data_IF_876966185566
#
_entry.id   IF_876966185566
#
_cell.length_a   1.000
_cell.length_b   1.000
_cell.length_c   1.000
_cell.angle_alpha   90.00
_cell.angle_beta   90.00
_cell.angle_gamma   90.00
#
_symmetry.space_group_name_H-M   'P 1'
#
loop_
_entity.id
_entity.type
_entity.pdbx_description
1 polymer ?
#
# COMPACT_ATOMS: atom_id res chain seq x y z
N UNK A 1 27.59 16.86 6.10
CA UNK A 1 27.77 15.28 6.79
C UNK A 1 28.52 14.39 6.41
N UNK A 2 29.28 13.46 6.93
CA UNK A 2 29.14 11.91 6.37
C UNK A 2 28.38 11.03 6.86
N UNK A 3 27.76 10.26 5.61
CA UNK A 3 26.79 9.20 6.05
C UNK A 3 27.84 8.17 6.59
N UNK A 4 27.36 7.35 8.26
CA UNK A 4 27.84 7.00 9.11
C UNK A 4 27.93 5.05 8.13
N UNK A 5 27.06 4.85 7.55
CA UNK A 5 26.90 3.68 7.32
C UNK A 5 27.63 3.53 5.53
N UNK A 6 27.89 4.11 4.58
CA UNK A 6 28.40 4.15 3.37
C UNK A 6 29.37 5.23 3.30
N UNK A 7 29.83 6.21 3.88
CA UNK A 7 30.69 7.32 3.63
C UNK A 7 30.24 8.34 2.74
N UNK A 8 29.36 8.20 2.36
CA UNK A 8 28.96 9.48 1.21
C UNK A 8 28.76 11.07 1.42
N UNK A 9 28.87 11.93 1.43
CA UNK A 9 27.88 13.22 1.50
C UNK A 9 26.86 13.69 1.46
N UNK A 10 26.45 14.14 3.01
CA UNK A 10 25.06 14.27 2.99
C UNK A 10 24.71 15.50 3.29
N UNK A 11 23.51 16.07 2.71
CA UNK A 11 23.67 17.31 2.61
C UNK A 11 22.85 17.34 4.37
N UNK A 12 23.14 19.14 4.34
CA UNK A 12 23.22 19.42 5.97
C UNK A 12 21.42 19.59 5.87
N UNK A 13 20.85 19.00 6.38
CA UNK A 13 19.31 18.85 6.81
C UNK A 13 18.73 17.32 5.88
N UNK A 14 19.30 16.50 5.26
CA UNK A 14 18.86 15.23 5.01
C UNK A 14 18.56 14.42 6.00
N UNK A 15 17.62 13.91 5.83
CA UNK A 15 16.70 13.02 7.18
C UNK A 15 17.59 11.85 6.31
N UNK A 16 17.55 11.56 5.49
CA UNK A 16 18.27 10.13 4.68
C UNK A 16 19.35 10.37 4.18
N UNK A 17 20.32 9.37 3.35
CA UNK A 17 21.59 9.17 2.71
C UNK A 17 21.16 8.80 1.32
N UNK A 18 21.10 10.00 0.50
CA UNK A 18 20.57 9.78 -0.80
C UNK A 18 21.38 8.46 -1.33
N UNK A 19 22.47 8.10 -1.01
CA UNK A 19 23.28 6.90 -2.06
C UNK A 19 23.00 5.65 -0.95
N UNK A 20 22.36 5.68 -0.05
CA UNK A 20 22.05 4.09 0.76
C UNK A 20 21.13 4.17 1.81
N UNK A 21 20.58 5.55 1.71
CA UNK A 21 18.95 5.48 2.76
C UNK A 21 19.17 4.82 3.95
N UNK A 22 20.47 4.77 4.58
CA UNK A 22 20.74 5.50 5.84
C UNK A 22 20.16 6.67 6.72
N UNK A 23 19.02 6.34 7.69
CA UNK A 23 18.57 7.24 8.80
C UNK A 23 19.67 8.27 8.97
N UNK A 24 19.72 9.47 8.87
CA UNK A 24 21.04 10.43 9.76
C UNK A 24 20.42 11.00 10.41
N UNK A 25 20.76 10.82 11.82
CA UNK A 25 20.30 11.57 12.70
C UNK A 25 21.22 12.80 12.75
N UNK A 26 20.15 13.49 11.96
CA UNK A 26 20.21 15.29 12.68
C UNK A 26 20.45 14.79 14.29
N UNK A 27 21.21 15.61 14.64
CA UNK A 27 21.67 15.68 15.86
C UNK A 27 20.67 16.09 16.65
N UNK A 28 19.69 15.32 17.57
CA UNK A 28 18.91 15.36 18.01
C UNK A 28 19.57 16.69 19.16
N UNK A 29 18.52 17.34 19.68
CA UNK A 29 18.85 18.70 20.01
C UNK A 29 18.99 18.61 21.56
N UNK A 30 19.31 19.32 22.61
CA UNK A 30 19.77 19.41 23.77
C UNK A 30 18.45 18.48 24.45
N UNK A 31 19.02 17.31 25.17
CA UNK A 31 17.19 16.99 26.29
C UNK A 31 17.52 18.15 27.11
N UNK A 32 15.81 18.60 27.14
CA UNK A 32 15.86 19.78 28.31
C UNK A 32 16.25 19.46 30.10
N UNK A 33 16.86 19.82 30.68
CA UNK A 33 17.25 19.55 31.52
C UNK A 33 15.80 19.61 33.17
N UNK A 34 15.05 20.58 32.42
CA UNK A 34 13.73 20.88 33.07
C UNK A 34 12.90 19.54 32.95
N UNK A 35 11.88 19.52 31.95
CA UNK A 35 11.49 18.40 31.45
C UNK A 35 11.74 17.25 30.74
N UNK A 36 12.72 16.79 30.99
CA UNK A 36 13.12 15.97 30.24
C UNK A 36 13.10 16.13 28.58
N UNK A 37 12.10 16.67 27.73
CA UNK A 37 11.82 16.62 26.65
C UNK A 37 12.90 16.59 25.93
N UNK A 38 13.44 15.79 25.04
CA UNK A 38 14.30 15.79 23.48
C UNK A 38 13.77 17.34 22.76
N UNK A 39 14.91 18.33 22.65
CA UNK A 39 14.59 19.31 21.79
C UNK A 39 14.72 19.20 20.34
N UNK A 40 14.18 19.74 19.45
CA UNK A 40 14.56 20.21 18.03
C UNK A 40 16.02 20.55 18.43
N UNK A 41 17.20 20.34 16.82
CA UNK A 41 18.32 20.71 16.78
C UNK A 41 18.59 22.25 16.24
N UNK A 42 19.38 22.94 17.24
CA UNK A 42 19.24 24.68 17.02
C UNK A 42 18.46 25.22 17.75
N UNK A 43 17.76 24.31 18.44
CA UNK A 43 16.93 25.35 19.31
C UNK A 43 17.55 25.76 21.27
N UNK A 44 17.16 27.30 21.22
CA UNK A 44 17.70 28.31 22.17
C UNK A 44 17.29 27.66 23.82
N UNK A 45 15.47 27.57 23.59
CA UNK A 45 14.73 26.95 24.09
C UNK A 45 13.89 26.21 24.31
N UNK A 46 13.16 25.39 25.50
CA UNK A 46 12.69 24.00 24.95
C UNK A 46 10.90 24.63 24.24
N UNK A 47 10.70 24.46 23.32
CA UNK A 47 8.96 24.14 22.78
C UNK A 47 8.24 23.89 23.76
N UNK A 48 8.81 23.04 24.86
CA UNK A 48 7.22 22.56 25.42
C UNK A 48 7.20 23.29 27.09
N UNK A 49 7.99 23.57 27.60
CA UNK A 49 8.41 24.21 29.16
C UNK A 49 9.07 25.62 28.80
N UNK A 50 9.86 26.22 27.64
CA UNK A 50 10.51 27.47 27.74
C UNK A 50 12.20 27.51 28.51
N UNK A 51 12.54 26.40 29.13
CA UNK A 51 13.66 26.46 29.74
C UNK A 51 14.48 26.49 28.61
N UNK A 52 15.93 27.26 28.76
CA UNK A 52 17.07 27.37 27.99
C UNK A 52 17.92 25.60 27.85
N UNK A 53 18.45 25.86 26.03
CA UNK A 53 18.92 24.13 26.41
C UNK A 53 20.03 24.39 26.06
N UNK A 54 20.92 25.45 26.19
CA UNK A 54 22.22 26.15 25.83
C UNK A 54 22.57 26.85 27.16
N UNK A 55 23.53 26.38 28.37
CA UNK A 55 24.25 27.26 29.10
C UNK A 55 25.51 27.86 28.18
N UNK A 56 25.36 28.58 27.34
CA UNK A 56 26.62 29.33 27.02
C UNK A 56 26.66 30.26 28.59
N UNK A 57 28.39 30.16 28.55
CA UNK A 57 28.71 31.13 30.06
C UNK A 57 28.52 32.28 29.68
N UNK A 58 27.14 32.94 30.53
CA UNK A 58 26.88 34.25 30.95
C UNK A 58 27.80 34.99 31.22
N UNK A 59 28.53 36.04 30.35
CA UNK A 59 29.65 37.56 31.06
C UNK A 59 29.05 37.69 32.11
N UNK A 60 29.51 37.56 33.51
CA UNK A 60 28.79 38.23 34.58
C UNK A 60 28.43 39.62 34.50
N UNK A 61 26.94 40.25 34.34
CA UNK A 61 26.97 40.97 33.69
C UNK A 61 27.13 42.04 35.31
N UNK A 62 27.86 43.18 35.49
CA UNK A 62 28.25 43.25 37.17
C UNK A 62 27.16 44.11 38.06
N UNK A 63 26.63 43.18 38.68
CA UNK A 63 25.68 43.97 40.01
C UNK A 63 25.46 45.51 39.89
N UNK A 64 24.53 46.11 39.62
CA UNK A 64 24.45 47.33 40.16
C UNK A 64 24.50 47.82 41.60
N UNK A 65 25.61 48.68 42.29
CA UNK A 65 25.87 48.84 43.84
C UNK A 65 24.03 49.59 44.09
N UNK A 66 23.83 49.15 45.04
CA UNK A 66 22.43 49.69 45.74
C UNK A 66 22.33 50.82 46.15
N UNK A 67 21.35 51.88 45.58
CA UNK A 67 21.35 53.19 46.33
C UNK A 67 19.94 53.20 47.64
N UNK A 68 20.07 54.42 48.07
CA UNK A 68 19.52 53.42 49.49
C UNK A 68 18.16 54.30 49.74
N UNK A 69 17.54 53.46 49.99
CA UNK A 69 16.16 53.49 50.03
C UNK A 69 15.08 54.68 50.99
N UNK A 70 14.81 56.02 50.31
CA UNK A 70 14.55 57.12 51.22
C UNK A 70 12.74 56.14 51.75
N UNK A 71 12.54 56.66 53.31
CA UNK A 71 11.54 56.06 54.14
C UNK A 71 10.43 56.79 53.79
N UNK A 72 9.25 55.75 53.83
CA UNK A 72 7.76 55.68 53.63
C UNK A 72 7.35 57.04 54.25
N UNK A 73 6.58 57.74 53.10
CA UNK A 73 5.64 58.62 53.89
C UNK A 73 4.26 58.40 53.17
N UNK A 74 2.59 58.51 54.00
CA UNK A 74 1.78 57.96 53.94
C UNK A 74 0.74 58.80 52.94
N UNK A 75 0.08 57.20 52.20
CA UNK A 75 -0.64 57.49 51.33
C UNK A 75 -2.07 58.89 51.23
N UNK A 76 -1.91 59.83 50.33
CA UNK A 76 -3.17 60.37 50.16
C UNK A 76 -3.44 60.89 48.40
N UNK A 77 -4.31 60.44 48.12
CA UNK A 77 -5.37 61.16 47.28
C UNK A 77 -4.88 61.20 45.63
N UNK A 78 -5.20 59.94 45.19
CA UNK A 78 -5.23 59.91 43.39
C UNK A 78 -6.71 60.79 43.11
N UNK A 79 -6.75 62.00 43.12
CA UNK A 79 -7.64 62.83 42.41
C UNK A 79 -7.51 64.23 41.07
N UNK A 80 -6.35 63.85 40.12
CA UNK A 80 -5.90 64.40 39.28
C UNK A 80 -5.52 64.73 38.37
N UNK A 81 -5.90 63.50 37.48
CA UNK A 81 -5.50 62.85 36.26
C UNK A 81 -6.49 62.37 35.31
N UNK A 82 -7.73 62.43 35.74
CA UNK A 82 -9.29 62.15 34.95
C UNK A 82 -9.15 63.54 34.56
N UNK A 83 -8.92 63.92 33.36
CA UNK A 83 -9.54 64.92 32.58
C UNK A 83 -8.97 64.92 31.27
N UNK A 84 -9.54 63.86 31.08
CA UNK A 84 -9.63 63.70 28.93
C UNK A 84 -10.11 62.48 28.07
N UNK A 85 -10.82 61.84 29.36
CA UNK A 85 -12.10 61.04 28.51
C UNK A 85 -13.22 60.90 29.04
N UNK A 86 -14.37 61.43 28.19
CA UNK A 86 -15.53 61.96 28.94
C UNK A 86 -16.50 60.46 29.15
N UNK A 87 -17.30 61.10 30.14
CA UNK A 87 -17.97 60.20 30.64
C UNK A 87 -19.25 59.38 30.44
N UNK A 88 -19.08 58.17 30.52
CA UNK A 88 -20.33 57.09 30.51
C UNK A 88 -21.50 57.63 31.71
N UNK A 89 -22.89 58.02 30.90
CA UNK A 89 -23.84 58.00 31.44
C UNK A 89 -24.89 57.02 32.11
N UNK A 90 -25.14 56.12 32.78
CA UNK A 90 -25.75 55.56 33.64
C UNK A 90 -27.45 55.84 33.22
N UNK A 91 -28.27 55.24 32.19
CA UNK A 91 -29.39 54.91 31.59
C UNK A 91 -30.43 55.33 30.28
N UNK A 92 -30.28 53.98 29.47
CA UNK A 92 -31.48 53.88 28.60
C UNK A 92 -31.69 52.63 28.20
N UNK A 93 -32.59 52.16 28.79
CA UNK A 93 -33.10 50.27 28.42
C UNK A 93 -33.22 50.68 26.72
N UNK A 94 -32.60 49.65 26.11
CA UNK A 94 -32.97 49.25 24.66
C UNK A 94 -33.48 47.68 25.18
N UNK A 95 -34.31 47.34 24.39
CA UNK A 95 -35.00 45.89 23.97
C UNK A 95 -33.98 45.39 23.04
N UNK A 96 -34.56 43.91 23.41
CA UNK A 96 -33.65 42.62 22.82
C UNK A 96 -33.49 42.55 21.15
N UNK A 97 -32.74 42.95 20.54
CA UNK A 97 -32.48 42.44 19.48
C UNK A 97 -31.93 41.04 19.12
N UNK A 98 -32.29 39.96 18.25
CA UNK A 98 -31.52 39.08 18.31
C UNK A 98 -30.31 39.07 17.00
N UNK A 99 -29.53 38.46 17.83
CA UNK A 99 -27.97 38.37 17.47
C UNK A 99 -28.37 37.08 15.93
N UNK A 100 -28.08 37.50 14.67
CA UNK A 100 -27.44 36.94 14.02
C UNK A 100 -26.20 35.87 13.71
N UNK A 101 -26.25 35.11 13.16
CA UNK A 101 -24.61 34.05 13.46
C UNK A 101 -24.03 34.71 12.13
N UNK A 102 -22.76 34.97 12.26
CA UNK A 102 -21.32 35.19 11.35
C UNK A 102 -21.28 34.14 10.15
N UNK A 103 -21.27 34.51 9.01
CA UNK A 103 -21.36 33.80 7.67
C UNK A 103 -20.26 32.95 7.02
N UNK A 104 -20.57 32.01 6.48
CA UNK A 104 -20.63 30.91 6.04
C UNK A 104 -19.58 31.38 4.17
N UNK A 105 -18.22 30.77 4.00
CA UNK A 105 -17.88 30.92 2.36
C UNK A 105 -18.83 29.81 1.60
N UNK A 106 -19.40 30.62 0.76
CA UNK A 106 -20.36 29.91 -0.43
C UNK A 106 -19.55 29.06 -1.64
N UNK A 107 -20.35 27.74 -1.05
CA UNK A 107 -20.06 26.71 -2.11
C UNK A 107 -20.57 27.73 -3.61
N UNK A 108 -20.03 27.48 -4.90
CA UNK A 108 -20.74 27.81 -6.38
C UNK A 108 -22.23 26.67 -6.02
N UNK A 109 -23.32 27.34 -6.27
CA UNK A 109 -24.77 27.10 -6.22
C UNK A 109 -24.89 26.32 -7.14
N UNK A 110 -25.41 24.65 -7.53
CA UNK A 110 -26.52 24.32 -8.35
C UNK A 110 -27.50 25.39 -8.47
N UNK A 111 -27.56 25.80 -9.72
CA UNK A 111 -28.77 26.32 -9.86
C UNK A 111 -29.57 25.76 -10.98
N UNK A 112 -30.87 24.84 -10.55
CA UNK A 112 -31.72 24.19 -10.90
C UNK A 112 -32.57 25.09 -11.92
N UNK A 113 -32.22 25.07 -13.07
CA UNK A 113 -33.46 25.81 -14.45
C UNK A 113 -33.98 24.71 -15.34
N UNK A 114 -35.38 24.47 -15.37
CA UNK A 114 -36.18 23.38 -15.66
C UNK A 114 -36.16 23.75 -17.47
N UNK A 115 -35.41 23.11 -18.34
CA UNK A 115 -35.28 23.09 -19.46
C UNK A 115 -35.11 21.60 -20.26
N UNK A 116 -36.55 21.15 -20.85
CA UNK A 116 -36.62 19.64 -20.86
C UNK A 116 -35.85 20.24 -22.45
N UNK A 117 -35.75 18.22 -23.00
CA UNK A 117 -35.19 17.74 -24.18
C UNK A 117 -33.96 18.07 -25.17
N UNK A 118 -32.90 17.45 -24.76
CA UNK A 118 -32.20 16.45 -26.09
C UNK A 118 -31.19 15.71 -25.63
N UNK A 119 -30.83 15.67 -24.19
CA UNK A 119 -29.40 14.94 -23.86
C UNK A 119 -29.95 13.27 -23.19
N UNK A 120 -31.38 13.38 -22.60
CA UNK A 120 -32.03 12.02 -22.15
C UNK A 120 -32.07 10.60 -23.55
N UNK A 121 -32.46 11.61 -24.69
CA UNK A 121 -32.45 10.94 -25.65
C UNK A 121 -31.09 10.38 -26.28
N UNK A 122 -30.06 10.79 -26.08
CA UNK A 122 -28.98 10.37 -26.33
C UNK A 122 -28.02 8.78 -25.70
N UNK A 123 -28.26 9.30 -24.40
CA UNK A 123 -27.53 8.11 -23.64
C UNK A 123 -28.80 7.05 -23.55
N UNK A 124 -30.41 7.37 -23.93
CA UNK A 124 -31.24 6.10 -24.37
C UNK A 124 -30.36 5.86 -25.52
N UNK A 125 -30.16 6.16 -26.61
CA UNK A 125 -29.28 5.50 -27.92
C UNK A 125 -28.20 4.77 -27.99
N UNK A 126 -27.45 5.67 -26.82
CA UNK A 126 -26.26 4.89 -26.59
C UNK A 126 -26.56 3.29 -25.91
N UNK A 127 -27.52 3.41 -24.81
CA UNK A 127 -28.01 2.05 -24.12
C UNK A 127 -28.64 1.27 -24.89
N UNK A 128 -29.36 1.50 -25.89
CA UNK A 128 -30.14 0.76 -26.76
C UNK A 128 -29.13 0.51 -27.98
N UNK A 129 -28.14 1.21 -28.43
CA UNK A 129 -26.87 0.67 -29.52
C UNK A 129 -26.38 -0.09 -28.63
N UNK A 130 -25.87 0.26 -27.27
CA UNK A 130 -24.62 -1.10 -26.66
C UNK A 130 -25.68 -2.12 -26.75
N UNK A 131 -26.77 -2.23 -26.53
CA UNK A 131 -27.45 -3.77 -26.21
C UNK A 131 -27.80 -4.23 -27.31
N UNK A 132 -28.19 -3.45 -28.46
CA UNK A 132 -28.13 -4.19 -30.33
C UNK A 132 -26.43 -4.61 -30.70
N UNK A 133 -25.41 -3.71 -29.88
CA UNK A 133 -24.24 -4.01 -30.52
C UNK A 133 -23.57 -5.18 -29.46
N UNK A 134 -24.28 -5.57 -28.07
CA UNK A 134 -23.92 -6.89 -27.43
C UNK A 134 -24.64 -7.51 -27.85
N UNK A 135 -25.83 -7.40 -28.28
CA UNK A 135 -27.18 -8.55 -28.81
C UNK A 135 -26.15 -9.40 -30.34
N UNK A 136 -25.80 -8.22 -31.19
CA UNK A 136 -25.10 -8.24 -32.37
C UNK A 136 -23.67 -9.08 -32.16
N UNK A 137 -22.52 -9.05 -31.44
CA UNK A 137 -21.56 -9.02 -30.99
C UNK A 137 -21.71 -10.29 -30.54
N UNK A 138 -22.61 -10.72 -29.42
CA UNK A 138 -22.70 -12.32 -28.76
C UNK A 138 -23.29 -12.79 -29.49
N UNK A 139 -24.10 -12.83 -30.73
CA UNK A 139 -24.71 -13.34 -32.16
C UNK A 139 -23.56 -13.81 -33.16
N UNK A 140 -22.89 -12.83 -33.21
CA UNK A 140 -21.45 -13.04 -34.47
C UNK A 140 -20.51 -13.86 -33.41
N UNK A 141 -20.19 -13.59 -32.28
CA UNK A 141 -18.92 -14.83 -31.81
C UNK A 141 -19.23 -15.57 -31.33
N UNK A 142 -20.43 -15.81 -30.87
CA UNK A 142 -21.11 -17.25 -30.51
C UNK A 142 -21.58 -18.14 -31.80
N UNK A 143 -21.79 -17.23 -33.25
CA UNK A 143 -21.91 -18.22 -34.37
C UNK A 143 -20.65 -18.28 -35.03
N UNK A 144 -19.56 -17.77 -34.34
CA UNK A 144 -17.90 -17.82 -35.01
C UNK A 144 -17.13 -18.86 -34.14
N UNK A 145 -17.38 -18.78 -32.74
CA UNK A 145 -17.09 -20.01 -32.15
C UNK A 145 -18.19 -21.40 -32.37
N UNK A 146 -18.61 -21.37 -33.58
CA UNK A 146 -19.49 -23.32 -33.16
C UNK A 146 -19.42 -23.32 -34.91
N UNK A 147 -18.19 -23.09 -35.29
CA UNK A 147 -17.43 -24.26 -36.52
C UNK A 147 -16.29 -23.79 -36.71
N UNK A 148 -15.30 -25.17 -36.21
CA UNK A 148 -14.02 -24.87 -36.40
C UNK A 148 -13.63 -26.53 -36.80
N UNK A 149 -14.25 -27.20 -37.37
CA UNK A 149 -14.08 -28.52 -38.27
C UNK A 149 -12.76 -28.27 -38.76
N UNK A 150 -11.69 -28.86 -38.70
CA UNK A 150 -10.16 -29.17 -39.14
C UNK A 150 -10.47 -29.15 -40.62
N UNK A 151 -9.50 -28.84 -41.50
CA UNK A 151 -8.78 -29.72 -42.05
C UNK A 151 -7.53 -29.12 -43.18
N UNK A 152 -6.29 -29.58 -42.83
CA UNK A 152 -5.21 -29.08 -43.53
C UNK A 152 -5.38 -29.60 -45.24
N UNK A 153 -4.79 -28.77 -45.97
CA UNK A 153 -4.08 -29.28 -47.31
C UNK A 153 -4.04 -30.50 -48.16
N UNK A 154 -4.58 -30.62 -49.25
CA UNK A 154 -4.13 -30.79 -50.36
C UNK A 154 -4.77 -30.21 -51.41
N UNK A 155 -4.16 -29.88 -52.58
CA UNK A 155 -4.29 -29.60 -53.60
C UNK A 155 -5.81 -30.01 -54.66
N UNK A 156 -6.55 -29.02 -55.97
CA UNK A 156 -6.56 -28.96 -56.91
C UNK A 156 -8.16 -29.20 -57.31
N UNK A 157 -8.26 -28.71 -57.96
CA UNK A 157 -9.49 -27.79 -59.34
C UNK A 157 -10.69 -28.97 -60.00
N UNK A 158 -11.61 -28.11 -59.74
CA UNK A 158 -12.63 -28.45 -60.95
C UNK A 158 -14.08 -29.09 -60.65
N UNK A 159 -15.12 -28.51 -61.00
CA UNK A 159 -16.01 -28.82 -61.31
C UNK A 159 -17.18 -29.45 -60.29
N UNK A 160 -18.44 -28.66 -59.72
CA UNK A 160 -19.87 -28.90 -60.20
C UNK A 160 -20.89 -29.99 -59.14
N UNK A 161 -21.76 -29.31 -58.76
CA UNK A 161 -23.13 -29.50 -58.86
C UNK A 161 -23.34 -30.55 -57.97
N UNK A 162 -24.40 -30.36 -56.87
CA UNK A 162 -26.37 -30.31 -56.56
C UNK A 162 -26.18 -31.81 -56.26
N UNK A 163 -26.80 -32.05 -54.82
CA UNK A 163 -27.31 -33.62 -54.21
C UNK A 163 -28.29 -33.56 -53.20
N UNK A 164 -28.79 -33.17 -53.27
CA UNK A 164 -29.86 -33.26 -51.79
C UNK A 164 -30.15 -34.49 -51.27
N UNK A 165 -30.28 -34.53 -49.95
CA UNK A 165 -31.30 -35.17 -48.96
C UNK A 165 -30.76 -35.54 -47.40
N UNK A 166 -31.64 -35.56 -46.55
CA UNK A 166 -31.74 -36.23 -45.30
C UNK A 166 -31.27 -35.91 -43.98
N UNK A 167 -31.94 -35.28 -43.07
CA UNK A 167 -32.02 -35.23 -41.75
C UNK A 167 -31.77 -36.34 -40.80
N UNK A 168 -30.36 -37.24 -40.43
CA UNK A 168 -30.00 -37.95 -39.69
C UNK A 168 -29.82 -37.20 -38.55
N UNK A 169 -30.37 -37.79 -37.06
CA UNK A 169 -30.29 -37.56 -35.83
C UNK A 169 -29.29 -38.01 -35.36
N UNK A 170 -28.19 -37.25 -35.10
CA UNK A 170 -26.90 -37.32 -34.58
C UNK A 170 -26.72 -37.15 -33.02
N UNK A 171 -27.25 -37.74 -32.19
CA UNK A 171 -26.60 -38.04 -30.90
C UNK A 171 -25.16 -38.13 -30.88
N UNK A 172 -24.57 -36.23 -30.43
CA UNK A 172 -23.20 -36.22 -30.28
C UNK A 172 -22.61 -37.01 -29.21
N UNK A 173 -21.54 -37.76 -29.75
CA UNK A 173 -21.01 -38.84 -29.25
C UNK A 173 -19.92 -37.71 -28.04
N UNK A 174 -19.92 -37.81 -27.03
CA UNK A 174 -19.64 -37.69 -25.80
C UNK A 174 -17.89 -37.92 -26.23
N UNK A 175 -16.83 -37.03 -26.92
CA UNK A 175 -15.51 -37.16 -26.55
C UNK A 175 -14.97 -37.34 -25.83
N UNK A 176 -13.95 -38.38 -25.31
CA UNK A 176 -13.36 -38.52 -24.32
C UNK A 176 -12.27 -37.06 -23.94
N UNK A 177 -12.67 -35.87 -23.80
CA UNK A 177 -11.62 -34.71 -23.56
C UNK A 177 -10.68 -35.10 -22.64
N UNK A 178 -9.56 -35.30 -22.43
CA UNK A 178 -8.60 -35.12 -21.64
C UNK A 178 -8.76 -33.61 -20.43
N UNK A 179 -8.19 -33.89 -19.60
CA UNK A 179 -8.23 -32.48 -18.83
C UNK A 179 -7.21 -31.73 -18.19
N UNK A 180 -7.17 -30.98 -19.79
CA UNK A 180 -5.86 -29.79 -20.64
C UNK A 180 -6.67 -28.41 -20.32
N UNK A 181 -7.80 -27.88 -19.82
CA UNK A 181 -7.82 -27.42 -19.44
C UNK A 181 -8.13 -26.80 -17.86
N UNK A 182 -7.91 -25.08 -17.75
CA UNK A 182 -7.81 -25.37 -16.10
C UNK A 182 -8.59 -25.33 -15.16
N UNK A 183 -9.01 -25.94 -14.12
CA UNK A 183 -10.08 -26.07 -13.12
C UNK A 183 -10.18 -24.59 -12.74
N UNK A 184 -11.37 -24.73 -12.96
CA UNK A 184 -11.66 -23.52 -11.94
C UNK A 184 -11.28 -23.51 -10.32
N UNK A 185 -11.35 -22.46 -9.43
CA UNK A 185 -10.36 -22.40 -8.31
C UNK A 185 -11.26 -21.34 -7.25
N UNK A 186 -11.03 -21.50 -6.15
CA UNK A 186 -11.23 -20.73 -4.77
C UNK A 186 -10.42 -20.91 -3.92
N UNK A 187 -10.15 -19.47 -3.15
CA UNK A 187 -9.02 -19.12 -2.22
C UNK A 187 -10.13 -19.94 -0.44
N UNK A 188 -9.46 -20.86 0.02
CA UNK A 188 -9.69 -20.92 1.10
C UNK A 188 -9.57 -20.69 2.18
N UNK A 189 -8.02 -20.22 2.01
CA UNK A 189 -7.24 -19.82 3.29
C UNK A 189 -5.94 -19.33 2.87
N UNK A 190 -5.46 -18.44 3.56
CA UNK A 190 -3.56 -18.17 3.37
C UNK A 190 -3.53 -18.01 4.84
N UNK A 191 -1.66 -18.77 4.75
CA UNK A 191 -0.96 -18.32 5.76
C UNK A 191 0.57 -18.37 5.47
N UNK A 192 1.31 -18.34 5.99
CA UNK A 192 2.23 -17.85 5.68
C UNK A 192 3.53 -19.50 6.48
N UNK A 193 4.83 -19.64 5.47
CA UNK A 193 6.08 -20.04 5.84
C UNK A 193 7.15 -19.64 6.09
N UNK A 194 7.72 -19.32 7.25
CA UNK A 194 8.46 -17.61 7.18
C UNK A 194 8.09 -16.95 6.62
N UNK A 195 8.60 -16.71 5.47
CA UNK A 195 8.43 -15.47 4.29
C UNK A 195 7.19 -16.01 3.19
N UNK A 196 6.97 -16.82 3.30
CA UNK A 196 6.46 -16.99 1.83
C UNK A 196 5.02 -17.15 2.21
N UNK A 197 3.93 -16.82 1.22
CA UNK A 197 2.78 -16.68 1.46
C UNK A 197 2.38 -18.25 0.68
N UNK A 198 1.47 -18.50 1.88
CA UNK A 198 1.13 -20.59 1.43
C UNK A 198 -0.43 -20.06 1.15
N UNK A 199 -0.96 -20.41 0.03
CA UNK A 199 -2.61 -19.97 -0.55
C UNK A 199 -3.07 -21.66 -0.45
N UNK A 200 -4.00 -21.81 0.31
CA UNK A 200 -5.02 -22.94 0.21
C UNK A 200 -6.13 -22.99 -0.69
N UNK A 201 -6.05 -23.72 -2.52
CA UNK A 201 -7.16 -23.66 -3.13
C UNK A 201 -8.12 -24.84 -2.85
N UNK A 202 -9.29 -24.61 -3.27
CA UNK A 202 -10.36 -25.39 -3.62
C UNK A 202 -10.35 -25.87 -5.04
N UNK A 203 -9.40 -26.49 -5.64
CA UNK A 203 -10.06 -26.68 -6.82
C UNK A 203 -11.25 -27.24 -7.20
N UNK A 204 -12.04 -27.03 -8.46
CA UNK A 204 -13.10 -28.26 -9.03
C UNK A 204 -13.24 -28.18 -10.25
N UNK A 205 -12.57 -29.12 -10.86
CA UNK A 205 -12.75 -30.04 -12.10
C UNK A 205 -13.73 -29.58 -13.00
N UNK A 206 -13.16 -29.17 -14.05
CA UNK A 206 -13.88 -28.73 -15.01
C UNK A 206 -14.00 -30.35 -15.90
N UNK A 207 -13.64 -31.19 -15.81
CA UNK A 207 -13.34 -32.66 -16.47
C UNK A 207 -14.60 -33.86 -16.59
N UNK A 208 -15.33 -34.02 -17.90
CA UNK A 208 -16.40 -35.00 -17.94
C UNK A 208 -15.55 -36.43 -16.94
N UNK A 209 -16.38 -36.70 -16.12
CA UNK A 209 -16.35 -38.05 -15.62
C UNK A 209 -15.91 -38.83 -16.32
N UNK A 210 -14.68 -39.50 -16.45
CA UNK A 210 -14.79 -40.72 -17.60
C UNK A 210 -15.53 -42.31 -16.29
N UNK A 211 -15.84 -42.73 -18.15
CA UNK A 211 -17.13 -43.94 -17.22
C UNK A 211 -16.32 -45.14 -16.58
N UNK A 212 -15.14 -44.98 -16.55
CA UNK A 212 -14.20 -46.08 -15.58
C UNK A 212 -13.88 -45.59 -14.23
N UNK A 213 -14.49 -44.89 -13.79
CA UNK A 213 -13.74 -44.32 -12.14
C UNK A 213 -12.07 -44.51 -12.22
N UNK A 214 -11.67 -43.91 -13.20
CA UNK A 214 -10.86 -42.68 -13.15
C UNK A 214 -11.02 -41.44 -12.33
N UNK A 215 -10.26 -41.44 -11.50
CA UNK A 215 -9.98 -39.96 -10.58
C UNK A 215 -9.38 -39.27 -12.02
N UNK A 216 -10.26 -38.35 -12.00
CA UNK A 216 -9.45 -37.23 -12.94
C UNK A 216 -8.85 -36.18 -12.30
N UNK A 217 -7.78 -36.11 -12.90
CA UNK A 217 -6.56 -35.57 -12.51
C UNK A 217 -5.79 -34.48 -13.50
N UNK A 218 -5.18 -33.09 -13.01
CA UNK A 218 -4.91 -32.54 -13.47
C UNK A 218 -2.86 -32.59 -13.36
N UNK A 219 -2.49 -32.24 -14.10
CA UNK A 219 -1.05 -32.21 -14.02
C UNK A 219 -0.44 -31.71 -15.53
N UNK A 220 -1.00 -29.98 -15.63
CA UNK A 220 -0.53 -29.25 -16.53
C UNK A 220 0.99 -28.79 -16.08
N UNK A 221 2.06 -28.55 -16.99
CA UNK A 221 3.07 -27.33 -16.67
C UNK A 221 2.61 -26.00 -17.05
N UNK A 222 3.47 -25.34 -16.68
CA UNK A 222 3.11 -23.72 -17.04
C UNK A 222 1.67 -22.95 -16.68
N UNK A 223 1.54 -23.48 -15.82
CA UNK A 223 0.23 -23.21 -15.09
C UNK A 223 0.21 -21.54 -14.19
N UNK A 224 -0.14 -20.30 -15.16
CA UNK A 224 -0.30 -19.28 -13.88
C UNK A 224 -1.14 -19.55 -13.41
N UNK A 225 -1.08 -19.26 -11.86
CA UNK A 225 -1.86 -18.87 -10.90
C UNK A 225 -2.25 -17.30 -10.34
N UNK A 226 -2.96 -16.53 -10.30
CA UNK A 226 -3.01 -15.17 -10.08
C UNK A 226 -4.43 -15.08 -9.43
N UNK A 227 -4.13 -14.37 -7.99
CA UNK A 227 -5.06 -14.00 -6.82
C UNK A 227 -5.42 -13.09 -7.12
N UNK A 228 -6.72 -12.26 -6.91
CA UNK A 228 -6.80 -10.69 -6.87
C UNK A 228 -7.82 -10.42 -5.64
N UNK A 229 -7.52 -9.56 -5.54
CA UNK A 229 -8.73 -8.98 -4.60
C UNK A 229 -9.85 -8.34 -5.29
N UNK A 230 -10.56 -7.52 -4.52
CA UNK A 230 -12.56 -7.52 -4.94
C UNK A 230 -12.15 -6.18 -6.13
N UNK A 231 -11.14 -5.42 -5.87
CA UNK A 231 -10.77 -4.08 -6.49
C UNK A 231 -10.42 -4.28 -8.04
N UNK A 232 -9.83 -6.06 -7.94
CA UNK A 232 -9.33 -6.50 -9.44
C UNK A 232 -7.96 -6.42 -9.24
N UNK A 233 -6.92 -5.78 -8.32
CA UNK A 233 -5.75 -5.98 -7.83
C UNK A 233 -5.21 -7.24 -7.51
N UNK A 234 -3.58 -7.47 -8.32
CA UNK A 234 -3.08 -8.73 -7.95
C UNK A 234 -2.04 -8.77 -6.60
N UNK A 235 -2.87 -9.62 -6.07
CA UNK A 235 -2.33 -9.73 -4.96
C UNK A 235 -1.25 -10.43 -4.51
N UNK A 236 -1.45 -11.99 -5.39
CA UNK A 236 -0.11 -13.19 -5.89
C UNK A 236 0.03 -13.49 -7.08
N UNK A 237 1.04 -13.93 -7.86
CA UNK A 237 0.96 -14.45 -9.10
C UNK A 237 2.36 -15.33 -9.06
N UNK A 238 2.05 -16.18 -9.67
CA UNK A 238 3.47 -17.57 -9.81
C UNK A 238 3.00 -18.14 -10.71
N UNK A 239 3.98 -19.09 -11.81
CA UNK A 239 3.53 -19.91 -12.65
C UNK A 239 4.16 -21.20 -11.90
N UNK A 240 3.20 -22.29 -12.04
CA UNK A 240 3.14 -23.66 -11.32
C UNK A 240 3.24 -24.66 -11.97
N UNK A 241 4.41 -25.86 -12.19
CA UNK A 241 4.54 -26.75 -12.63
C UNK A 241 3.42 -28.04 -11.96
N UNK A 242 2.33 -28.07 -12.40
CA UNK A 242 1.35 -29.70 -11.82
C UNK A 242 1.98 -30.59 -12.44
N UNK A 243 2.44 -30.78 -13.45
CA UNK A 243 3.16 -32.39 -13.89
C UNK A 243 4.04 -32.91 -12.69
N UNK A 244 4.84 -32.16 -12.06
CA UNK A 244 5.12 -32.62 -10.62
C UNK A 244 4.55 -33.02 -9.57
N UNK A 245 3.55 -32.58 -9.30
CA UNK A 245 2.73 -32.91 -8.19
C UNK A 245 1.28 -33.03 -8.71
N UNK A 246 0.81 -33.43 -9.63
CA UNK A 246 -0.16 -33.84 -10.17
C UNK A 246 -1.66 -33.77 -9.35
N UNK A 247 -2.26 -33.00 -9.38
CA UNK A 247 -3.86 -32.97 -8.33
C UNK A 247 -5.07 -33.69 -8.44
N UNK A 248 -5.55 -34.66 -7.95
CA UNK A 248 -6.33 -35.59 -7.87
C UNK A 248 -7.79 -35.17 -7.77
N UNK A 249 -8.85 -35.53 -8.10
CA UNK A 249 -9.87 -34.66 -7.45
C UNK A 249 -10.86 -35.62 -7.01
N UNK A 250 -11.23 -36.04 -5.95
CA UNK A 250 -11.99 -36.80 -4.89
C UNK A 250 -13.24 -36.46 -5.42
N UNK A 251 -14.23 -36.47 -6.15
CA UNK A 251 -15.19 -36.42 -6.41
C UNK A 251 -14.84 -35.14 -7.81
N UNK A 252 -15.75 -33.98 -7.26
CA UNK A 252 -15.25 -32.61 -8.39
C UNK A 252 -14.34 -31.88 -8.08
N UNK A 253 -13.80 -32.14 -6.51
CA UNK A 253 -13.45 -31.26 -6.16
C UNK A 253 -11.73 -31.78 -5.56
N UNK A 254 -10.51 -31.07 -5.12
CA UNK A 254 -9.73 -31.22 -4.79
C UNK A 254 -9.04 -29.82 -3.95
N UNK A 255 -7.86 -30.48 -3.28
CA UNK A 255 -7.49 -28.94 -2.17
C UNK A 255 -5.97 -28.99 -2.45
N UNK A 256 -5.36 -27.80 -3.15
CA UNK A 256 -4.04 -27.55 -3.22
C UNK A 256 -3.54 -26.64 -2.15
N UNK A 257 -2.62 -26.59 -1.86
CA UNK A 257 -1.59 -25.71 -1.35
C UNK A 257 -0.47 -25.37 -2.04
N UNK A 258 -0.42 -24.03 -2.81
CA UNK A 258 0.49 -23.13 -3.11
C UNK A 258 1.73 -22.59 -2.36
N UNK A 259 2.34 -21.89 -2.58
CA UNK A 259 3.32 -20.91 -2.31
C UNK A 259 4.22 -20.22 -3.02
N UNK A 260 3.90 -19.16 -2.85
CA UNK A 260 4.54 -18.22 -3.22
C UNK A 260 5.38 -17.40 -2.75
N UNK A 261 7.14 -17.17 -3.26
CA UNK A 261 7.66 -16.54 -2.67
C UNK A 261 7.59 -14.56 -2.61
N UNK A 262 8.39 -14.15 -1.54
CA UNK A 262 7.93 -12.81 -1.57
C UNK A 262 8.14 -11.60 -2.83
N UNK A 263 8.80 -12.34 -3.85
CA UNK A 263 8.80 -11.80 -5.40
C UNK A 263 7.18 -11.91 -5.81
N UNK A 264 6.15 -13.01 -5.56
CA UNK A 264 5.41 -13.36 -6.26
C UNK A 264 3.83 -13.34 -5.43
N UNK A 265 4.30 -12.42 -3.96
CA UNK A 265 3.01 -11.24 -3.46
C UNK A 265 3.48 -10.47 -3.39
N UNK A 266 1.84 -10.09 -3.19
CA UNK A 266 2.25 -8.36 -3.20
C UNK A 266 0.80 -7.88 -2.37
N UNK A 267 0.24 -8.53 -0.93
CA UNK A 267 -0.29 -7.96 0.28
C UNK A 267 0.16 -8.85 1.37
N UNK A 268 0.33 -8.97 2.48
CA UNK A 268 0.40 -9.45 3.67
C UNK A 268 -0.27 -10.40 3.94
N UNK A 269 -0.16 -11.47 4.06
CA UNK A 269 -0.69 -12.36 4.37
C UNK A 269 -2.22 -12.40 5.39
N UNK A 270 -2.06 -11.41 6.18
CA UNK A 270 -3.19 -11.10 7.27
C UNK A 270 -3.74 -10.15 7.39
N UNK A 271 -3.16 -9.19 5.76
CA UNK A 271 -4.56 -9.02 5.19
C UNK A 271 -4.87 -9.26 4.02
N UNK A 272 -4.96 -10.03 3.54
CA UNK A 272 -5.83 -11.23 2.44
C UNK A 272 -6.93 -11.51 2.94
N UNK A 273 -8.29 -10.83 1.70
CA UNK A 273 -9.78 -10.90 2.39
C UNK A 273 -10.15 -12.82 1.39
N UNK A 274 -10.26 -13.54 2.11
CA UNK A 274 -9.96 -14.66 1.31
C UNK A 274 -11.64 -15.12 0.91
N UNK A 275 -12.55 -14.09 1.27
CA UNK A 275 -14.20 -14.31 1.05
C UNK A 275 -14.77 -13.86 -0.46
N UNK A 276 -13.53 -12.72 -0.51
CA UNK A 276 -14.00 -11.85 -2.12
C UNK A 276 -12.83 -11.69 -2.80
N UNK A 277 -11.56 -13.11 -2.78
CA UNK A 277 -10.66 -12.98 -3.90
C UNK A 277 -11.33 -13.95 -4.87
N UNK A 278 -10.51 -13.42 -6.03
CA UNK A 278 -10.40 -14.24 -7.72
C UNK A 278 -9.44 -14.86 -7.80
N UNK A 279 -9.47 -15.99 -8.13
CA UNK A 279 -8.27 -16.91 -8.65
C UNK A 279 -8.83 -17.11 -9.90
N UNK A 280 -7.47 -16.98 -10.50
CA UNK A 280 -7.35 -17.29 -12.44
C UNK A 280 -6.63 -17.87 -12.47
N UNK A 281 -6.88 -19.70 -12.84
CA UNK A 281 -5.70 -20.21 -13.71
C UNK A 281 -5.30 -20.13 -15.02
N UNK A 282 -4.06 -20.35 -15.77
CA UNK A 282 -4.13 -20.08 -17.60
C UNK A 282 -3.05 -20.88 -17.45
N UNK A 283 -3.22 -21.53 -18.20
CA UNK A 283 -2.42 -22.83 -18.95
C UNK A 283 -1.49 -22.15 -20.47
N UNK A 284 -0.36 -23.07 -20.22
CA UNK A 284 0.83 -22.26 -20.99
C UNK A 284 1.72 -21.54 -20.80
N UNK A 285 1.38 -20.80 -20.00
CA UNK A 285 1.96 -19.83 -19.59
C UNK A 285 3.59 -20.19 -18.75
N UNK A 286 4.72 -19.71 -19.39
CA UNK A 286 5.93 -19.73 -19.15
C UNK A 286 6.31 -18.61 -18.08
N UNK A 287 6.79 -19.58 -16.97
CA UNK A 287 7.56 -19.01 -15.76
C UNK A 287 8.94 -18.31 -15.89
N UNK A 288 9.08 -17.35 -15.00
CA UNK A 288 10.56 -17.04 -15.29
C UNK A 288 11.60 -17.51 -14.23
N UNK A 289 12.87 -18.16 -14.29
CA UNK A 289 13.53 -18.80 -13.03
C UNK A 289 13.64 -19.91 -12.64
N UNK A 290 13.76 -20.70 -11.47
CA UNK A 290 13.54 -21.85 -11.36
C UNK A 290 12.48 -21.71 -9.85
N UNK A 291 11.03 -22.48 -10.08
CA UNK A 291 10.66 -22.73 -8.85
C UNK A 291 11.30 -22.34 -7.25
N UNK A 292 10.48 -21.94 -6.22
CA UNK A 292 10.71 -22.07 -5.25
C UNK A 292 11.22 -23.53 -4.30
N UNK A 293 11.81 -23.56 -3.45
CA UNK A 293 11.91 -24.79 -2.90
C UNK A 293 10.68 -24.68 -1.23
N UNK A 294 9.44 -25.08 -1.76
CA UNK A 294 8.06 -25.20 -0.75
C UNK A 294 8.66 -25.90 0.17
N UNK A 295 7.81 -25.61 2.09
CA UNK A 295 8.04 -26.56 3.16
C UNK A 295 6.79 -27.84 2.89
N UNK A 296 6.75 -28.68 2.89
CA UNK A 296 5.81 -29.62 3.10
C UNK A 296 5.19 -30.25 1.98
N UNK A 297 4.02 -30.05 1.85
CA UNK A 297 3.40 -30.35 0.38
C UNK A 297 3.02 -29.91 -0.21
N UNK A 298 3.04 -27.89 0.08
CA UNK A 298 2.89 -27.06 -1.04
C UNK A 298 3.50 -26.83 -2.17
N UNK A 299 2.64 -26.53 -3.37
CA UNK A 299 3.43 -26.17 -4.98
C UNK A 299 4.01 -25.56 -5.21
N UNK A 300 5.54 -24.90 -4.65
CA UNK A 300 6.03 -23.64 -4.91
C UNK A 300 6.52 -22.91 -6.45
N UNK A 301 5.97 -21.72 -6.26
CA UNK A 301 5.63 -20.95 -7.89
C UNK A 301 7.18 -20.77 -8.51
N UNK A 302 7.54 -20.71 -9.77
CA UNK A 302 8.16 -19.92 -10.29
C UNK A 302 7.78 -18.44 -10.85
N UNK A 303 8.71 -17.14 -10.68
CA UNK A 303 8.19 -15.81 -10.71
C UNK A 303 7.47 -15.74 -12.47
N UNK A 304 6.67 -14.50 -12.39
CA UNK A 304 6.06 -14.63 -13.50
C UNK A 304 6.94 -13.45 -14.42
N UNK A 305 6.38 -12.10 -15.68
CA UNK A 305 7.16 -12.21 -16.15
C UNK A 305 7.76 -10.75 -15.00
N UNK A 306 9.03 -9.94 -15.46
CA UNK A 306 9.56 -8.95 -14.62
C UNK A 306 9.09 -7.78 -14.50
N UNK A 307 8.58 -7.30 -15.90
CA UNK A 307 7.69 -5.96 -16.14
C UNK A 307 6.47 -6.09 -15.38
N UNK A 308 5.75 -7.23 -15.60
CA UNK A 308 4.41 -7.57 -14.68
C UNK A 308 4.64 -7.59 -13.05
N UNK A 309 5.69 -8.42 -12.49
CA UNK A 309 6.52 -8.10 -11.27
C UNK A 309 6.42 -6.79 -10.72
N UNK A 310 7.03 -5.92 -11.57
CA UNK A 310 7.78 -4.26 -11.22
C UNK A 310 6.02 -3.55 -10.82
N UNK A 311 5.01 -4.06 -11.81
CA UNK A 311 4.04 -2.47 -12.16
C UNK A 311 3.30 -3.54 -10.38
N UNK A 312 3.25 -4.66 -10.33
CA UNK A 312 2.12 -5.30 -9.25
C UNK A 312 2.84 -5.09 -8.13
N UNK A 313 4.03 -4.65 -7.80
CA UNK A 313 4.70 -4.33 -6.57
C UNK A 313 4.04 -2.66 -6.20
N UNK A 314 4.36 -2.09 -7.62
CA UNK A 314 4.25 -0.63 -7.90
C UNK A 314 2.77 0.03 -7.61
N UNK A 315 1.80 -0.74 -7.42
CA UNK A 315 -0.02 -0.60 -7.61
C UNK A 315 0.60 -1.38 -5.42
N UNK A 316 0.75 -2.14 -5.19
CA UNK A 316 0.90 -2.65 -3.82
C UNK A 316 1.51 -2.27 -2.84
N UNK A 317 2.94 -1.07 -3.29
CA UNK A 317 3.12 0.19 -2.53
C UNK A 317 2.08 1.11 -2.42
N UNK A 318 1.37 1.49 -3.52
CA UNK A 318 0.09 2.66 -3.25
C UNK A 318 -0.80 2.17 -2.56
N UNK A 319 -1.48 0.76 -2.72
CA UNK A 319 -2.34 0.28 -1.87
C UNK A 319 -1.83 0.67 -0.29
N UNK A 320 -0.80 -0.26 0.16
CA UNK A 320 -0.28 -0.17 1.65
C UNK A 320 0.09 0.74 2.14
N UNK A 321 0.76 2.62 1.09
CA UNK A 321 0.18 3.37 2.08
C UNK A 321 -0.91 4.24 1.85
N UNK A 322 -1.92 3.76 1.21
CA UNK A 322 -3.70 3.86 1.75
C UNK A 322 -3.89 3.04 3.15
N UNK A 323 -3.74 2.00 2.79
CA UNK A 323 -3.85 1.00 4.02
C UNK A 323 -3.52 1.40 5.34
N UNK A 324 -2.19 1.79 5.33
CA UNK A 324 -1.18 2.49 6.96
C UNK A 324 -1.66 3.58 7.08
N UNK A 325 -2.49 4.47 6.38
CA UNK A 325 -2.48 5.61 6.54
C UNK A 325 -2.97 6.56 8.62
N UNK A 326 -4.49 5.77 8.36
CA UNK A 326 -4.60 5.71 9.95
C UNK A 326 -3.81 5.06 10.88
N UNK A 327 -3.09 4.12 10.67
CA UNK A 327 -2.05 3.50 11.39
C UNK A 327 -0.79 4.55 11.58
N UNK A 328 -0.87 5.42 10.83
CA UNK A 328 0.66 6.27 10.79
C UNK A 328 -0.13 7.50 11.80
N UNK A 329 -1.02 8.15 11.46
CA UNK A 329 -1.36 8.81 12.45
C UNK A 329 -1.21 8.77 13.96
N UNK A 330 -0.99 7.43 14.71
CA UNK A 330 -0.62 7.42 15.97
C UNK A 330 0.68 8.27 16.80
N UNK A 331 1.33 8.56 14.76
CA UNK A 331 2.74 8.73 15.45
C UNK A 331 3.00 10.30 15.26
N UNK A 332 1.74 10.82 15.09
CA UNK A 332 2.07 12.37 15.26
C UNK A 332 2.37 12.88 17.02
N UNK A 333 2.09 11.88 17.29
CA UNK A 333 2.37 12.26 19.21
C UNK A 333 3.04 11.01 20.29
N UNK A 334 3.54 9.83 19.28
CA UNK A 334 4.13 8.94 19.85
C UNK A 334 5.54 8.67 19.27
N UNK A 335 6.40 8.30 19.43
CA UNK A 335 7.54 7.48 18.71
C UNK A 335 7.43 6.23 18.19
N UNK A 336 7.87 6.00 16.74
CA UNK A 336 8.03 4.55 17.14
C UNK A 336 9.62 4.35 16.26
N UNK A 337 10.15 3.43 15.47
CA UNK A 337 11.17 3.21 15.04
C UNK A 337 10.97 2.87 13.10
N UNK A 338 11.92 3.79 12.41
CA UNK A 338 12.48 3.64 11.24
C UNK A 338 13.23 2.61 11.15
N UNK A 339 13.18 1.38 10.02
CA UNK A 339 13.47 0.37 10.01
C UNK A 339 14.48 0.31 8.68
N UNK A 340 13.44 1.12 7.17
CA UNK A 340 14.29 1.47 6.30
C UNK A 340 14.02 2.52 5.44
N UNK A 341 14.33 2.83 4.59
CA UNK A 341 14.06 4.02 3.90
C UNK A 341 14.41 3.50 2.60
N UNK A 342 13.77 3.63 1.45
CA UNK A 342 14.52 3.17 -0.23
C UNK A 342 13.66 4.19 -0.76
N UNK A 343 14.17 4.37 -2.30
CA UNK A 343 13.17 4.61 -3.15
C UNK A 343 13.57 4.38 -4.78
N UNK A 344 12.50 3.77 -5.65
CA UNK A 344 12.88 3.26 -6.86
C UNK A 344 13.50 4.25 -7.86
N UNK A 345 14.67 3.34 -8.43
CA UNK A 345 16.07 3.54 -9.28
C UNK A 345 17.08 3.86 -8.19
N UNK A 346 17.36 3.98 -6.36
CA UNK A 346 17.69 4.32 -5.75
C UNK A 346 19.43 2.93 -5.94
N UNK A 347 20.50 3.22 -6.26
CA UNK A 347 21.78 2.82 -6.20
C UNK A 347 22.06 2.47 -4.43
N UNK A 348 22.00 1.07 -3.78
CA UNK A 348 22.44 1.32 -2.26
C UNK A 348 22.31 -0.04 -2.54
N UNK A 349 23.30 -0.91 -0.94
CA UNK A 349 23.30 -1.98 -0.24
C UNK A 349 23.95 -2.98 -1.46
N UNK A 350 24.87 -2.10 -2.73
CA UNK A 350 25.29 -2.75 -3.57
C UNK A 350 24.26 -3.07 -4.92
N UNK A 351 23.01 -2.76 -5.18
CA UNK A 351 22.24 -2.78 -6.07
C UNK A 351 21.25 -1.48 -6.44
N UNK A 352 20.51 -1.80 -7.59
CA UNK A 352 19.63 -0.68 -7.70
C UNK A 352 18.28 -1.38 -7.02
N UNK A 353 17.53 -0.65 -6.76
CA UNK A 353 16.30 -0.97 -5.74
C UNK A 353 15.16 -0.47 -6.57
N UNK A 354 14.37 -1.21 -7.37
CA UNK A 354 12.96 -1.33 -8.00
C UNK A 354 12.19 -1.43 -7.06
N UNK A 355 10.91 -1.52 -7.80
CA UNK A 355 9.66 -1.96 -6.55
C UNK A 355 9.29 -3.24 -6.12
N UNK A 356 9.93 -3.95 -6.72
CA UNK A 356 9.80 -5.23 -6.54
C UNK A 356 10.95 -5.52 -5.00
N UNK A 357 12.06 -4.89 -5.17
CA UNK A 357 13.09 -5.11 -4.28
C UNK A 357 12.21 -4.42 -3.02
N UNK A 358 11.90 -3.17 -3.26
CA UNK A 358 11.10 -2.34 -1.86
C UNK A 358 10.30 -2.84 -1.28
N UNK A 359 8.88 -3.51 -2.07
CA UNK A 359 7.98 -4.07 -1.46
C UNK A 359 8.36 -5.38 -1.20
N UNK A 360 9.48 -6.29 -1.45
CA UNK A 360 10.14 -7.68 -1.23
C UNK A 360 10.26 -7.38 0.31
N UNK A 361 11.30 -6.15 0.75
CA UNK A 361 11.93 -5.73 1.57
C UNK A 361 10.46 -4.99 2.84
N UNK A 362 9.81 -5.00 2.83
CA UNK A 362 8.54 -4.12 3.29
C UNK A 362 8.01 -5.57 3.89
N UNK A 363 7.71 -7.09 3.41
CA UNK A 363 7.22 -8.06 3.36
C UNK A 363 7.66 -8.77 4.36
N UNK A 364 9.27 -8.81 4.27
CA UNK A 364 10.29 -9.34 5.13
C UNK A 364 10.26 -8.48 6.39
N UNK A 365 10.09 -7.38 6.50
CA UNK A 365 9.76 -6.78 7.86
C UNK A 365 8.56 -6.63 8.50
N UNK A 366 7.44 -6.72 7.53
CA UNK A 366 5.83 -7.44 8.19
C UNK A 366 6.03 -8.41 8.94
N UNK A 367 6.87 -9.63 8.50
CA UNK A 367 6.97 -11.20 9.01
C UNK A 367 7.80 -11.06 10.33
N UNK A 368 8.72 -10.09 10.25
CA UNK A 368 9.79 -10.21 11.51
C UNK A 368 8.75 -9.04 12.66
N UNK A 369 8.14 -8.17 12.29
CA UNK A 369 7.07 -7.13 12.57
C UNK A 369 5.96 -7.07 12.30
N UNK A 370 5.06 -7.93 13.08
CA UNK A 370 3.19 -7.96 12.99
C UNK A 370 2.61 -6.57 12.70
N UNK A 371 3.55 -5.55 13.02
CA UNK A 371 2.79 -4.35 13.55
C UNK A 371 3.71 -3.26 12.55
N UNK A 372 4.68 -3.36 11.42
CA UNK A 372 4.94 -2.86 10.46
C UNK A 372 4.22 -2.34 9.63
N UNK A 373 4.40 -0.76 9.16
CA UNK A 373 3.68 0.14 8.20
C UNK A 373 4.49 0.29 7.18
N UNK A 374 3.74 0.85 5.89
CA UNK A 374 4.29 1.52 5.35
C UNK A 374 3.85 3.00 5.33
N UNK A 375 5.72 3.47 5.09
CA UNK A 375 4.85 5.49 4.53
C UNK A 375 5.16 5.98 3.60
N UNK A 376 5.33 7.23 2.99
CA UNK A 376 5.73 8.04 1.87
C UNK A 376 6.63 8.98 2.56
N UNK A 377 7.31 9.21 2.77
CA UNK A 377 8.45 10.25 3.39
C UNK A 377 7.63 11.72 2.90
N UNK A 378 7.43 11.98 1.86
CA UNK A 378 6.74 13.41 1.16
C UNK A 378 5.39 13.48 1.65
N UNK A 379 4.67 12.72 2.88
CA UNK A 379 3.50 13.26 3.57
C UNK A 379 3.63 13.54 4.58
N UNK A 380 4.45 13.57 5.96
CA UNK A 380 5.07 13.59 6.77
C UNK A 380 5.79 14.76 7.14
N UNK A 381 5.78 15.59 7.98
CA UNK A 381 6.24 16.93 8.83
C UNK A 381 8.22 17.03 9.03
N UNK A 382 7.56 15.40 9.90
CA UNK A 382 9.25 14.79 10.06
C UNK A 382 10.57 14.90 9.25
N UNK A 383 10.39 14.57 7.33
CA UNK A 383 10.95 14.39 6.66
C UNK A 383 10.73 15.62 5.76
N UNK A 384 9.53 16.29 5.78
CA UNK A 384 9.65 17.16 4.80
C UNK A 384 10.06 18.38 5.37
N UNK A 385 11.46 18.89 4.93
CA UNK A 385 12.65 19.70 4.92
C UNK A 385 12.96 19.70 3.38
N UNK A 386 12.82 19.20 2.18
CA UNK A 386 13.17 19.03 1.70
C UNK A 386 12.39 18.80 0.04
N UNK A 387 12.39 19.19 -1.04
CA UNK A 387 11.47 18.83 -2.30
C UNK A 387 11.26 17.35 -2.11
N UNK A 388 9.70 17.51 -2.21
CA UNK A 388 9.08 16.46 -2.59
C UNK A 388 9.33 15.08 -3.45
N UNK A 389 10.47 15.35 -4.31
CA UNK A 389 10.81 15.04 -5.41
C UNK A 389 12.19 14.36 -4.79
N UNK A 390 12.27 14.00 -3.43
CA UNK A 390 13.27 13.34 -2.67
C UNK A 390 12.74 12.23 -1.74
N UNK A 391 11.43 12.15 -2.03
CA UNK A 391 10.62 11.17 -0.68
C UNK A 391 11.18 10.20 -1.15
N UNK A 392 11.06 9.11 0.33
CA UNK A 392 11.37 7.60 -0.01
C UNK A 392 9.87 6.65 0.75
N UNK A 393 9.75 5.73 0.18
CA UNK A 393 9.19 4.44 1.46
C UNK A 393 9.74 4.42 2.30
N UNK A 394 9.18 4.57 3.61
CA UNK A 394 9.95 4.43 4.75
C UNK A 394 9.03 3.13 5.64
N UNK A 395 10.06 2.52 6.05
CA UNK A 395 9.04 1.36 6.59
C UNK A 395 9.68 1.81 8.38
N UNK A 396 7.83 1.50 8.69
CA UNK A 396 7.99 2.00 10.52
C UNK A 396 7.97 0.34 10.85
N UNK A 397 8.70 -0.13 12.58
CA UNK A 397 8.52 -1.06 12.96
C UNK A 397 6.85 -1.15 13.69
N UNK A 398 6.00 -0.04 13.57
CA UNK A 398 4.63 -0.14 14.05
C UNK A 398 4.42 -0.38 15.28
N UNK A 399 5.39 -0.32 16.21
CA UNK A 399 5.56 -0.50 17.51
C UNK A 399 5.64 0.70 18.30
N UNK A 400 4.60 1.43 19.02
CA UNK A 400 5.09 2.95 19.85
C UNK A 400 5.87 2.21 20.99
N UNK A 401 6.82 3.22 21.43
CA UNK A 401 8.09 3.73 22.18
C UNK A 401 7.66 5.19 23.03
N UNK A 402 7.94 4.90 24.01
CA UNK A 402 7.87 6.07 25.16
C UNK A 402 8.54 6.92 24.96
N UNK A 403 9.81 7.03 24.82
CA UNK A 403 11.05 8.10 24.71
C UNK A 403 11.86 7.40 23.73
N UNK A 404 12.81 8.49 22.56
CA UNK A 404 13.93 8.32 21.98
C UNK A 404 14.93 7.11 22.71
N UNK A 405 14.75 6.70 23.83
CA UNK A 405 16.07 5.80 24.94
C UNK A 405 15.31 4.67 24.46
N UNK A 406 13.66 4.61 24.72
CA UNK A 406 13.52 2.61 24.48
C UNK A 406 13.24 2.95 23.23
N UNK A 407 12.89 3.76 22.21
CA UNK A 407 13.62 3.45 20.71
C UNK A 407 14.75 2.64 20.78
N UNK A 408 15.55 3.42 20.89
CA UNK A 408 16.72 2.96 20.99
C UNK A 408 17.60 1.11 21.43
N UNK A 409 16.60 1.19 22.52
CA UNK A 409 16.94 0.10 23.57
C UNK A 409 15.91 -1.23 22.38
N UNK A 410 15.19 -0.16 21.97
CA UNK A 410 14.14 -1.33 20.99
C UNK A 410 14.89 -2.03 19.81
N UNK A 411 15.62 -0.78 19.18
CA UNK A 411 16.12 -1.21 17.83
C UNK A 411 17.45 -2.31 18.36
N UNK A 412 18.37 -2.01 19.46
CA UNK A 412 19.12 -3.10 20.12
C UNK A 412 19.06 -4.53 20.00
N UNK A 413 17.73 -4.64 20.77
CA UNK A 413 17.01 -5.88 21.17
C UNK A 413 16.54 -6.36 20.33
N UNK A 414 16.32 -5.72 18.89
CA UNK A 414 15.59 -6.42 17.81
C UNK A 414 17.20 -6.60 16.93
N UNK A 415 18.37 -6.94 17.28
CA UNK A 415 19.12 -6.63 16.28
C UNK A 415 19.26 -5.47 15.29
N UNK A 416 19.24 -4.47 15.48
CA UNK A 416 19.22 -2.99 14.41
C UNK A 416 20.53 -2.52 14.94
N UNK A 417 21.33 -2.26 14.18
CA UNK A 417 22.52 -0.86 14.05
C UNK A 417 21.98 0.52 13.97
N UNK A 418 22.34 1.34 14.39
CA UNK A 418 22.31 2.60 14.04
C UNK A 418 21.83 3.10 12.52
N UNK A 419 22.65 2.54 11.91
CA UNK A 419 22.21 2.87 10.44
C UNK A 419 21.02 2.01 9.78
N UNK A 420 20.70 1.07 10.26
CA UNK A 420 19.69 0.50 9.90
C UNK A 420 18.15 0.64 10.81
N UNK A 421 18.20 0.95 11.88
CA UNK A 421 16.83 1.59 12.86
C UNK A 421 17.42 3.11 13.70
N UNK A 422 16.11 3.56 13.73
CA UNK A 422 16.13 5.19 13.84
C UNK A 422 15.05 5.30 14.40
N UNK A 423 14.83 6.02 15.90
CA UNK A 423 13.49 6.23 16.65
C UNK A 423 13.09 7.99 15.44
N UNK A 424 12.33 7.97 15.35
CA UNK A 424 11.05 9.03 15.24
C UNK A 424 9.94 9.23 15.19
N UNK A 425 9.24 10.26 15.28
CA UNK A 425 7.57 10.58 15.44
C UNK A 425 7.59 11.39 14.01
N UNK A 426 6.20 11.49 13.21
CA UNK A 426 6.00 12.09 12.47
C UNK A 426 5.35 13.32 12.55
N UNK A 427 6.22 14.17 13.11
CA UNK A 427 5.54 15.31 13.28
C UNK A 427 6.81 16.56 12.69
#
# INVERSE_FOLDING_TARGET
MRCSRCGANVVEGDRFCENCGAPVAVQAGSVCPVCGQQSEPGMRFCQQCGAELSAGPQPAQPVPTAQPVPPAQPYQAVQQYAGQYGAAQPGAVFPPQAVQPPAQPSRPGESAGKGKKKTALIVGIIIAVLVVALAAGFGVWWFMLRDSGTQSAQTQSTSQQSGKTKSGDSKAAKDDKPCTAAPDAELGSVDHSDANLVAQLQLTSNCASTKDGDTAEFKESDVKVSIKDDDGNVIASAVFDFSKQPVKFNGETANVALEFTTRQYWRPYDQIETGSAEVILQTGQSGTGEAGSADGDALAGSDIDSEDAERYAQLALSWQLKHDESAASRFYTTYTTQLSSKKNDMKADGKTWHYVDIYEQFLQQRIKHKNAILIWSGDYPTYTKADASTAYYVILSGDTVDSVKAGDAWCKSNGYGAADCAVVDLQ
#
